data_IF_419790368367
#
_entry.id   IF_419790368367
#
_cell.length_a   1.000
_cell.length_b   1.000
_cell.length_c   1.000
_cell.angle_alpha   90.00
_cell.angle_beta   90.00
_cell.angle_gamma   90.00
#
_symmetry.space_group_name_H-M   'P 1'
#
loop_
_entity.id
_entity.type
_entity.pdbx_description
1 polymer ?
#
# COMPACT_ATOMS: atom_id res chain seq x y z
N UNK A 1 6.01 -15.37 11.64
CA UNK A 1 4.91 -16.34 10.96
C UNK A 1 4.83 -15.94 9.82
N UNK A 2 4.61 -16.11 8.40
CA UNK A 2 4.52 -15.88 7.24
C UNK A 2 3.13 -17.37 6.77
N UNK A 3 2.45 -16.38 5.75
CA UNK A 3 1.02 -16.99 5.09
C UNK A 3 1.29 -16.83 3.61
N UNK A 4 0.97 -17.80 2.66
CA UNK A 4 0.59 -17.85 1.49
C UNK A 4 -0.63 -17.75 1.35
N UNK A 5 -1.71 -16.84 1.11
CA UNK A 5 -3.36 -17.67 0.55
C UNK A 5 -3.26 -17.52 -0.86
N UNK A 6 -4.28 -18.08 -1.44
CA UNK A 6 -4.78 -18.10 -2.34
C UNK A 6 -6.07 -18.40 -2.54
N UNK A 7 -6.61 -16.97 -3.56
CA UNK A 7 -7.99 -16.74 -4.08
C UNK A 7 -8.35 -16.42 -5.49
N UNK A 8 -9.21 -17.05 -5.89
CA UNK A 8 -9.78 -17.12 -7.41
C UNK A 8 -11.09 -15.64 -7.39
N UNK A 9 -11.10 -14.96 -8.63
CA UNK A 9 -11.53 -14.00 -8.50
C UNK A 9 -12.59 -14.39 -9.92
N UNK A 10 -13.56 -14.21 -10.11
CA UNK A 10 -14.04 -13.98 -11.34
C UNK A 10 -15.44 -13.64 -11.72
N UNK A 11 -16.13 -12.93 -12.70
CA UNK A 11 -17.03 -11.90 -13.13
C UNK A 11 -18.08 -13.22 -13.87
N UNK A 12 -19.17 -13.52 -13.33
CA UNK A 12 -20.51 -14.14 -14.16
C UNK A 12 -21.37 -13.83 -15.03
N UNK A 13 -21.73 -14.59 -15.99
CA UNK A 13 -22.58 -13.70 -17.09
C UNK A 13 -23.75 -12.73 -16.68
N UNK A 14 -23.99 -13.03 -15.35
CA UNK A 14 -24.76 -11.91 -14.77
C UNK A 14 -24.03 -10.31 -13.58
N UNK A 15 -23.43 -10.17 -14.53
CA UNK A 15 -22.16 -9.39 -13.93
C UNK A 15 -22.07 -9.39 -12.55
N UNK A 16 -21.70 -10.58 -11.37
CA UNK A 16 -21.71 -11.00 -10.47
C UNK A 16 -20.56 -11.22 -9.95
N UNK A 17 -19.49 -10.50 -8.99
CA UNK A 17 -18.48 -10.53 -8.79
C UNK A 17 -18.02 -11.72 -7.81
N UNK A 18 -17.25 -12.92 -7.48
CA UNK A 18 -17.26 -13.53 -6.63
C UNK A 18 -15.28 -13.81 -6.14
N UNK A 19 -15.27 -14.13 -5.25
CA UNK A 19 -14.35 -13.91 -4.37
C UNK A 19 -14.05 -15.52 -3.61
N UNK A 20 -13.78 -16.36 -3.89
CA UNK A 20 -13.28 -17.83 -3.34
C UNK A 20 -11.86 -18.08 -3.12
N UNK A 21 -11.74 -17.90 -1.57
CA UNK A 21 -10.52 -18.51 -1.05
C UNK A 21 -10.09 -19.87 -1.09
N UNK A 22 -9.52 -20.69 -1.97
CA UNK A 22 -8.80 -21.62 -2.83
C UNK A 22 -7.89 -21.83 -1.59
N UNK A 23 -7.22 -21.41 -0.69
CA UNK A 23 -6.33 -22.27 0.47
C UNK A 23 -5.53 -20.96 1.02
N UNK A 24 -5.32 -21.11 2.44
CA UNK A 24 -4.40 -20.60 3.32
C UNK A 24 -2.87 -21.75 3.87
N UNK A 25 -1.91 -21.67 3.34
CA UNK A 25 -1.41 -22.62 4.04
C UNK A 25 0.13 -21.70 4.95
N UNK A 26 0.33 -21.98 5.88
CA UNK A 26 1.81 -21.52 6.74
C UNK A 26 2.98 -22.16 5.79
N UNK A 27 3.80 -20.72 5.40
CA UNK A 27 5.53 -21.26 4.91
C UNK A 27 6.31 -20.86 6.20
N UNK A 28 6.88 -21.47 6.35
CA UNK A 28 8.71 -21.37 7.28
C UNK A 28 9.42 -20.53 6.52
N UNK A 29 9.93 -19.68 7.35
CA UNK A 29 11.20 -18.56 6.12
C UNK A 29 11.94 -19.53 5.04
N UNK A 30 12.46 -20.64 5.53
CA UNK A 30 13.33 -20.63 4.31
C UNK A 30 12.96 -21.30 3.27
N UNK A 31 11.42 -21.85 3.45
CA UNK A 31 10.66 -22.29 2.15
C UNK A 31 9.87 -21.50 1.67
N UNK A 32 10.66 -19.60 1.59
CA UNK A 32 10.03 -18.80 0.48
C UNK A 32 10.50 -18.52 -0.89
N UNK A 33 10.72 -19.73 -1.12
CA UNK A 33 11.38 -19.76 -2.70
C UNK A 33 10.30 -19.20 -3.63
N UNK A 34 10.60 -18.90 -4.62
CA UNK A 34 9.29 -19.06 -5.97
C UNK A 34 8.99 -20.74 -6.64
N UNK A 35 10.05 -21.44 -6.17
CA UNK A 35 9.53 -22.71 -6.45
C UNK A 35 8.33 -23.48 -5.12
N UNK A 36 8.70 -22.98 -3.99
CA UNK A 36 7.31 -23.80 -3.08
C UNK A 36 6.27 -22.84 -3.19
N UNK A 37 6.45 -21.44 -3.31
CA UNK A 37 4.95 -21.07 -4.05
C UNK A 37 4.36 -21.12 -5.16
N UNK A 38 5.28 -21.48 -5.91
CA UNK A 38 4.67 -21.98 -7.39
C UNK A 38 3.72 -23.65 -7.34
N UNK A 39 4.61 -24.36 -6.57
CA UNK A 39 4.65 -25.76 -6.03
C UNK A 39 2.98 -25.68 -5.17
N UNK A 40 2.63 -24.76 -4.30
CA UNK A 40 1.57 -24.61 -3.65
C UNK A 40 0.32 -24.04 -4.61
N UNK A 41 0.13 -22.91 -5.17
CA UNK A 41 -0.44 -22.80 -6.20
C UNK A 41 -1.28 -23.24 -6.88
N UNK A 42 -0.13 -24.62 -7.56
CA UNK A 42 -0.39 -25.44 -8.96
C UNK A 42 -1.35 -26.83 -8.20
N UNK A 43 -0.70 -26.90 -6.78
CA UNK A 43 -1.46 -28.21 -5.93
C UNK A 43 -2.97 -27.66 -5.65
N UNK A 44 -2.89 -26.07 -4.96
CA UNK A 44 -4.63 -25.89 -5.21
C UNK A 44 -5.30 -25.32 -6.24
N UNK A 45 -4.61 -25.11 -6.91
CA UNK A 45 -5.77 -25.01 -8.19
C UNK A 45 -5.67 -26.58 -8.78
N UNK A 46 -4.98 -27.15 -8.69
CA UNK A 46 -5.50 -29.29 -9.02
C UNK A 46 -6.65 -29.33 -8.41
N UNK A 47 -6.43 -29.12 -7.04
CA UNK A 47 -7.20 -29.86 -6.26
C UNK A 47 -9.04 -29.39 -6.58
N UNK A 48 -9.09 -28.11 -7.26
CA UNK A 48 -10.42 -28.02 -7.79
C UNK A 48 -10.39 -27.98 -9.50
N UNK A 49 -9.18 -28.65 -9.78
CA UNK A 49 -9.67 -28.69 -11.27
C UNK A 49 -9.23 -27.97 -12.17
N UNK A 50 -8.14 -26.90 -11.53
CA UNK A 50 -7.78 -25.83 -11.90
C UNK A 50 -6.35 -25.43 -12.75
N UNK A 51 -5.69 -25.07 -13.69
CA UNK A 51 -4.79 -24.53 -13.90
C UNK A 51 -4.38 -23.90 -14.28
N UNK A 52 -3.22 -23.12 -14.23
CA UNK A 52 -2.67 -21.83 -14.43
C UNK A 52 -2.11 -21.69 -15.69
N UNK A 53 -2.96 -20.61 -17.01
CA UNK A 53 -2.46 -20.70 -18.40
C UNK A 53 -3.11 -19.20 -18.94
N UNK A 54 -2.56 -18.63 -19.91
CA UNK A 54 -2.56 -17.39 -20.64
C UNK A 54 -3.85 -16.93 -20.36
N UNK A 55 -4.48 -16.98 -20.33
CA UNK A 55 -5.92 -16.65 -19.47
C UNK A 55 -6.27 -16.15 -18.30
N UNK A 56 -5.26 -16.60 -17.47
CA UNK A 56 -5.21 -16.60 -15.83
C UNK A 56 -4.53 -15.32 -15.55
N UNK A 57 -4.99 -14.62 -14.93
CA UNK A 57 -4.06 -13.62 -14.26
C UNK A 57 -3.58 -13.76 -12.84
N UNK A 58 -2.90 -13.76 -12.76
CA UNK A 58 -2.32 -13.73 -11.51
C UNK A 58 -1.99 -12.56 -10.48
N UNK A 59 -2.66 -11.75 -9.90
CA UNK A 59 -2.29 -10.83 -8.87
C UNK A 59 -1.37 -10.96 -7.73
N UNK A 60 -0.26 -10.44 -7.64
CA UNK A 60 0.82 -10.73 -6.71
C UNK A 60 1.68 -9.41 -6.44
N UNK A 61 2.31 -9.35 -4.97
CA UNK A 61 3.33 -8.45 -4.46
C UNK A 61 3.98 -8.14 -5.33
N UNK A 62 4.86 -7.64 -5.60
CA UNK A 62 5.66 -7.33 -7.06
C UNK A 62 6.93 -7.55 -6.05
N UNK A 63 7.65 -8.52 -5.29
CA UNK A 63 8.80 -9.20 -4.69
C UNK A 63 9.07 -10.51 -5.20
N UNK A 64 10.92 -10.21 -5.66
CA UNK A 64 11.46 -11.33 -6.42
C UNK A 64 10.75 -12.44 -6.87
N UNK A 65 10.90 -13.01 -5.21
CA UNK A 65 10.22 -14.27 -5.29
C UNK A 65 8.68 -14.58 -6.01
N UNK A 66 7.57 -13.72 -6.11
CA UNK A 66 6.36 -13.74 -6.30
C UNK A 66 6.47 -13.39 -7.95
N UNK A 67 7.87 -12.74 -8.60
CA UNK A 67 7.91 -12.01 -9.87
C UNK A 67 8.26 -13.80 -10.91
N UNK A 68 8.82 -14.18 -9.84
CA UNK A 68 9.85 -15.18 -10.29
C UNK A 68 8.77 -16.79 -10.48
N UNK A 69 8.00 -16.43 -9.64
CA UNK A 69 7.02 -17.64 -9.19
C UNK A 69 5.96 -17.63 -10.12
N UNK A 70 5.65 -16.58 -11.09
CA UNK A 70 4.35 -16.54 -11.91
C UNK A 70 5.29 -15.67 -12.96
N UNK A 71 6.19 -16.07 -13.20
CA UNK A 71 6.67 -15.40 -14.76
C UNK A 71 6.40 -16.42 -15.66
N UNK A 72 5.84 -17.55 -15.75
CA UNK A 72 5.54 -18.44 -16.60
C UNK A 72 4.43 -18.83 -16.80
N UNK A 73 3.37 -19.52 -17.79
CA UNK A 73 1.94 -20.02 -17.63
C UNK A 73 1.06 -18.81 -17.34
N UNK A 74 1.20 -17.89 -16.97
CA UNK A 74 -0.21 -16.94 -16.87
C UNK A 74 0.86 -15.50 -16.79
N UNK A 75 -0.76 -14.45 -17.10
CA UNK A 75 0.09 -12.70 -17.10
C UNK A 75 0.07 -12.96 -15.62
N UNK A 76 0.92 -11.90 -15.11
CA UNK A 76 1.24 -11.90 -13.87
C UNK A 76 0.73 -9.95 -13.96
N UNK A 77 0.34 -9.45 -12.60
CA UNK A 77 -0.22 -8.68 -12.34
C UNK A 77 0.32 -8.04 -10.86
N UNK A 78 1.23 -6.85 -10.70
CA UNK A 78 1.40 -5.71 -9.85
C UNK A 78 0.48 -5.67 -9.10
N UNK A 79 0.34 -6.06 -7.51
CA UNK A 79 -0.50 -5.21 -6.57
C UNK A 79 -0.09 -3.78 -6.41
N UNK A 80 -0.90 -3.04 -6.66
CA UNK A 80 -1.03 -1.62 -6.45
C UNK A 80 -0.93 -1.15 -4.86
N UNK A 81 -1.48 -1.90 -4.27
CA UNK A 81 -1.37 -1.43 -2.53
C UNK A 81 -0.37 -1.36 -2.16
N UNK A 82 0.27 -2.95 -2.11
CA UNK A 82 1.59 -3.07 -1.59
C UNK A 82 2.59 -2.02 -2.20
N UNK A 83 2.40 -1.66 -3.51
CA UNK A 83 3.46 -1.16 -3.90
C UNK A 83 3.35 0.75 -3.05
N UNK A 84 1.94 1.16 -2.95
CA UNK A 84 1.91 2.48 -2.34
C UNK A 84 2.58 2.36 -0.75
N UNK A 85 1.93 1.12 -0.18
CA UNK A 85 2.41 1.10 0.93
C UNK A 85 3.69 1.29 1.45
N UNK A 86 4.37 0.53 0.23
CA UNK A 86 5.84 0.21 0.67
C UNK A 86 6.65 1.85 0.66
N UNK A 87 5.91 2.59 -0.81
CA UNK A 87 7.07 3.45 -0.52
C UNK A 87 6.47 4.65 0.91
N UNK A 88 5.41 4.93 1.21
CA UNK A 88 5.13 5.21 2.42
C UNK A 88 5.91 4.83 3.65
N UNK A 89 5.77 3.72 3.64
CA UNK A 89 7.32 2.67 4.79
C UNK A 89 8.38 3.20 4.44
N UNK A 90 9.05 3.66 3.67
CA UNK A 90 9.89 3.92 3.01
C UNK A 90 10.02 5.50 3.29
N UNK A 91 9.30 6.31 3.21
CA UNK A 91 9.35 7.81 3.49
C UNK A 91 9.48 8.00 5.15
N UNK A 92 9.26 7.29 5.67
CA UNK A 92 9.21 7.09 7.18
C UNK A 92 10.00 6.84 7.95
N UNK A 93 10.70 5.58 7.50
CA UNK A 93 11.84 4.44 7.87
C UNK A 93 12.88 4.58 7.29
N UNK A 94 12.93 4.32 6.09
CA UNK A 94 14.16 4.23 5.15
C UNK A 94 15.39 5.50 4.69
N UNK A 95 16.61 5.47 5.39
CA UNK A 95 17.57 6.61 4.92
C UNK A 95 17.71 6.38 3.42
N UNK A 96 17.98 5.08 2.79
CA UNK A 96 18.47 4.83 1.51
C UNK A 96 17.68 3.98 1.07
N UNK A 97 17.42 4.17 -0.44
CA UNK A 97 16.52 2.78 -1.66
C UNK A 97 16.93 2.88 -2.57
N UNK A 98 17.70 1.40 -2.86
CA UNK A 98 18.26 1.50 -4.12
C UNK A 98 19.44 2.19 -4.70
N UNK A 99 20.15 2.58 -3.30
CA UNK A 99 21.60 3.59 -3.30
C UNK A 99 21.15 5.29 -3.67
N UNK A 100 19.52 5.12 -3.55
CA UNK A 100 19.00 6.54 -3.69
C UNK A 100 18.56 7.10 -1.72
N UNK A 101 19.11 8.17 -1.42
CA UNK A 101 19.42 8.93 -0.29
C UNK A 101 17.10 9.05 0.03
N UNK A 102 16.98 8.69 0.77
CA UNK A 102 15.32 9.12 0.92
C UNK A 102 15.63 10.80 1.73
N UNK A 103 15.27 11.76 1.12
CA UNK A 103 15.11 13.10 1.94
C UNK A 103 13.94 13.41 2.59
N UNK A 104 13.55 12.72 3.78
CA UNK A 104 12.52 12.57 4.63
C UNK A 104 13.09 12.58 5.85
N UNK A 105 14.02 13.23 6.10
CA UNK A 105 14.86 12.95 7.69
C UNK A 105 14.19 13.21 9.14
N UNK A 106 12.96 14.72 8.92
CA UNK A 106 12.46 14.94 9.68
C UNK A 106 10.78 14.18 9.82
N UNK A 107 10.37 13.66 8.85
CA UNK A 107 9.26 12.89 9.22
C UNK A 107 9.62 11.69 9.66
N UNK A 108 10.42 11.16 9.42
CA UNK A 108 11.36 9.94 9.61
C UNK A 108 11.52 10.00 11.19
N UNK A 109 12.45 11.09 11.64
CA UNK A 109 12.34 11.71 13.32
C UNK A 109 10.84 11.45 14.14
N UNK A 110 10.26 12.30 13.09
CA UNK A 110 8.65 12.56 14.10
C UNK A 110 7.56 10.63 14.03
N UNK A 111 8.38 9.95 13.01
CA UNK A 111 7.58 8.91 12.76
C UNK A 111 8.23 8.00 13.79
N UNK A 112 9.34 8.21 13.97
CA UNK A 112 10.20 7.28 14.98
C UNK A 112 10.05 7.78 17.02
N UNK A 113 10.03 9.09 16.81
CA UNK A 113 9.02 9.77 18.15
C UNK A 113 7.97 9.07 18.31
N UNK A 114 7.09 9.31 17.37
CA UNK A 114 5.74 8.85 17.72
C UNK A 114 5.44 7.05 17.92
N UNK A 115 6.13 6.16 17.09
CA UNK A 115 6.64 4.61 17.50
C UNK A 115 6.56 4.53 19.00
N UNK A 116 7.99 5.55 19.17
CA UNK A 116 8.64 4.98 20.63
C UNK A 116 7.41 5.31 21.45
N UNK A 117 7.22 6.81 21.42
CA UNK A 117 6.01 6.75 23.04
C UNK A 117 5.00 5.65 22.80
N UNK A 118 4.57 5.30 21.41
CA UNK A 118 3.18 4.61 21.31
C UNK A 118 3.43 3.05 21.95
N UNK A 119 4.82 2.60 21.71
CA UNK A 119 5.05 1.60 22.07
C UNK A 119 5.39 1.45 23.75
N UNK A 120 5.95 2.49 24.43
CA UNK A 120 5.92 2.55 25.47
C UNK A 120 4.37 2.39 26.48
N UNK A 121 3.76 3.22 25.90
CA UNK A 121 2.43 3.05 26.68
C UNK A 121 1.70 2.04 26.51
N UNK A 122 1.82 1.44 25.21
CA UNK A 122 0.89 -0.18 25.04
C UNK A 122 1.52 -0.96 25.89
N UNK A 123 3.22 -1.25 26.18
CA UNK A 123 3.72 -2.29 27.00
C UNK A 123 3.29 -1.84 28.25
N UNK A 124 2.86 -1.00 29.02
CA UNK A 124 2.81 -0.44 30.40
C UNK A 124 1.38 -0.55 30.83
N UNK A 125 0.70 -0.83 29.78
CA UNK A 125 -0.70 -1.70 29.33
C UNK A 125 -1.56 0.34 30.24
N UNK A 126 -1.06 1.62 29.66
CA UNK A 126 -1.89 2.38 29.79
C UNK A 126 -2.65 3.00 29.03
N UNK A 127 -2.96 2.62 28.00
CA UNK A 127 -3.96 2.81 27.35
C UNK A 127 -5.55 2.82 27.52
N UNK A 128 -5.37 2.29 28.15
CA UNK A 128 -6.55 2.25 29.05
C UNK A 128 -7.33 3.71 30.06
N UNK A 129 -6.40 4.47 29.79
CA UNK A 129 -6.36 6.24 30.50
C UNK A 129 -6.42 6.81 29.12
N UNK A 130 -6.40 6.12 27.84
CA UNK A 130 -6.85 7.47 26.42
C UNK A 130 -8.07 7.38 25.58
N UNK A 131 -8.11 8.11 25.31
CA UNK A 131 -10.26 8.11 24.96
C UNK A 131 -10.08 7.24 23.39
N UNK A 132 -8.98 7.17 23.00
CA UNK A 132 -8.97 5.73 21.74
C UNK A 132 -7.42 5.15 22.56
N UNK A 133 -7.39 3.73 21.80
CA UNK A 133 -6.59 2.64 22.18
C UNK A 133 -5.18 2.85 20.99
N UNK A 134 -4.04 3.34 21.32
CA UNK A 134 -3.34 3.18 20.42
C UNK A 134 -2.83 2.08 19.49
N UNK A 135 -2.66 2.79 18.21
CA UNK A 135 -2.41 1.95 17.45
C UNK A 135 -0.82 1.62 17.20
N UNK A 136 -0.40 0.27 16.85
CA UNK A 136 1.27 0.54 16.71
C UNK A 136 1.73 -0.17 15.36
N UNK A 137 2.63 0.53 14.94
CA UNK A 137 3.19 0.42 13.29
C UNK A 137 3.12 -1.47 13.64
N UNK A 138 2.42 -2.43 12.93
CA UNK A 138 3.38 -3.37 12.40
C UNK A 138 3.40 -2.93 11.04
N UNK A 139 4.24 -4.03 10.82
CA UNK A 139 5.04 -4.24 9.12
C UNK A 139 4.64 -4.68 8.27
N UNK A 140 3.38 -5.72 9.14
CA UNK A 140 2.85 -6.47 8.07
C UNK A 140 1.52 -6.15 8.12
N UNK A 141 0.81 -4.86 8.26
CA UNK A 141 -0.17 -4.06 8.11
C UNK A 141 -0.07 -3.10 7.25
N UNK A 142 -0.90 -3.09 6.13
CA UNK A 142 -0.87 -2.45 4.90
C UNK A 142 -1.04 -0.69 5.02
N UNK A 143 -2.09 -0.59 6.17
CA UNK A 143 -2.18 1.15 6.38
C UNK A 143 -1.57 1.25 7.49
N UNK A 144 -0.30 1.06 8.06
CA UNK A 144 0.14 1.05 9.65
C UNK A 144 0.99 2.34 9.93
N UNK A 145 1.26 3.03 8.89
CA UNK A 145 1.90 4.05 8.97
C UNK A 145 0.94 5.53 9.14
N UNK A 146 -0.11 5.63 8.39
CA UNK A 146 -0.90 6.63 8.44
C UNK A 146 -1.81 6.27 9.50
N UNK A 147 -2.26 5.19 10.19
CA UNK A 147 -2.76 4.63 11.27
C UNK A 147 -2.65 5.28 12.59
N UNK A 148 -1.37 4.69 12.74
CA UNK A 148 -0.61 5.50 13.91
C UNK A 148 -0.18 6.47 14.19
N UNK A 149 0.29 7.22 13.32
CA UNK A 149 0.29 8.83 13.34
C UNK A 149 -1.21 9.71 13.67
N UNK A 150 -2.18 8.98 12.73
CA UNK A 150 -3.25 9.65 13.27
C UNK A 150 -4.11 9.51 14.34
N UNK A 151 -3.48 7.90 14.47
CA UNK A 151 -4.55 7.66 16.10
C UNK A 151 -3.84 8.31 17.52
N UNK A 152 -2.37 8.40 17.21
CA UNK A 152 -1.66 9.42 18.03
C UNK A 152 -1.76 11.07 18.34
N UNK A 153 -2.34 11.05 17.05
CA UNK A 153 -2.71 12.85 16.89
C UNK A 153 -4.05 13.21 18.02
N UNK A 154 -5.11 12.13 17.57
CA UNK A 154 -6.19 12.16 18.54
C UNK A 154 -5.87 12.57 19.71
N UNK A 155 -4.99 11.28 19.98
CA UNK A 155 -4.48 11.46 21.38
C UNK A 155 -3.66 12.04 22.59
N UNK A 156 -2.89 13.15 21.21
CA UNK A 156 -1.72 13.47 21.31
C UNK A 156 -1.73 14.23 22.55
N UNK A 157 -2.93 15.20 23.47
CA UNK A 157 -3.23 15.86 24.46
C UNK A 157 -3.02 14.91 25.85
N UNK A 158 -3.66 13.87 25.46
CA UNK A 158 -4.04 13.20 26.74
C UNK A 158 -2.39 11.96 27.01
N UNK A 159 -1.81 12.05 26.03
CA UNK A 159 -0.49 10.90 26.32
C UNK A 159 0.26 11.79 27.28
N UNK A 160 0.50 12.69 27.60
CA UNK A 160 1.50 13.77 28.61
C UNK A 160 0.89 12.69 30.11
N UNK A 161 -0.37 12.56 30.18
CA UNK A 161 -0.68 12.38 31.41
C UNK A 161 -0.21 10.87 31.86
N UNK A 162 0.01 9.85 30.49
CA UNK A 162 -0.04 8.52 30.78
C UNK A 162 1.76 8.22 30.70
N UNK A 163 2.72 9.23 30.33
CA UNK A 163 3.77 8.89 30.30
C UNK A 163 4.53 9.14 31.33
N UNK A 164 5.47 8.28 31.55
CA UNK A 164 6.88 8.76 32.94
C UNK A 164 7.62 9.26 32.12
N UNK A 165 8.48 10.20 32.91
CA UNK A 165 9.81 10.93 32.85
C UNK A 165 10.59 11.12 31.77
N UNK A 166 11.49 9.56 31.47
CA UNK A 166 11.75 8.82 30.42
C UNK A 166 11.86 9.24 29.07
N UNK A 167 10.28 9.31 28.79
CA UNK A 167 9.41 8.97 27.72
C UNK A 167 8.76 10.50 27.06
N UNK A 168 9.08 11.48 28.10
CA UNK A 168 8.43 13.10 27.58
C UNK A 168 9.45 13.73 27.25
N UNK A 169 10.92 13.82 26.56
CA UNK A 169 11.60 14.16 25.70
C UNK A 169 11.34 13.32 24.14
N UNK A 170 10.83 12.17 24.43
CA UNK A 170 10.31 11.94 22.98
C UNK A 170 9.35 12.52 22.29
N UNK A 171 8.06 12.86 23.17
CA UNK A 171 7.09 13.02 22.99
C UNK A 171 6.73 14.55 22.76
N UNK A 172 7.78 15.54 23.25
CA UNK A 172 8.24 17.09 23.44
C UNK A 172 9.14 16.96 22.00
N UNK A 173 10.09 15.90 21.84
CA UNK A 173 9.93 15.92 20.16
C UNK A 173 9.79 16.16 18.83
N UNK A 174 7.94 15.74 19.32
CA UNK A 174 6.99 15.21 18.53
C UNK A 174 6.49 16.45 17.80
N UNK A 175 6.61 17.56 16.60
CA UNK A 175 6.44 18.31 16.16
C UNK A 175 5.15 17.80 15.75
N UNK A 176 3.59 18.46 16.74
CA UNK A 176 2.12 18.43 16.83
C UNK A 176 1.63 18.66 15.23
N UNK A 177 2.29 20.21 15.13
CA UNK A 177 1.91 20.86 13.70
C UNK A 177 2.36 19.94 12.34
N UNK A 178 3.74 19.68 12.73
CA UNK A 178 4.25 18.70 11.49
C UNK A 178 3.11 17.56 11.43
N UNK A 179 2.88 16.52 12.48
CA UNK A 179 2.06 15.77 12.61
C UNK A 179 0.69 15.65 11.73
N UNK A 180 0.00 16.79 12.16
CA UNK A 180 -1.04 17.56 11.78
C UNK A 180 -0.92 17.32 10.39
N UNK A 181 -0.34 18.22 9.96
CA UNK A 181 0.06 18.40 8.17
C UNK A 181 0.52 17.27 7.50
N UNK A 182 1.14 16.24 8.07
CA UNK A 182 1.63 14.84 7.38
C UNK A 182 0.37 13.76 7.29
N UNK A 183 -0.32 13.86 8.34
CA UNK A 183 -1.84 13.30 8.36
C UNK A 183 -2.72 13.48 7.50
N UNK A 184 -2.80 15.04 7.40
CA UNK A 184 -3.77 15.61 6.35
C UNK A 184 -3.18 15.08 5.15
N UNK A 185 -2.05 14.93 4.71
CA UNK A 185 -1.75 14.62 3.30
C UNK A 185 -1.60 13.59 2.98
N UNK A 186 -1.88 12.37 4.32
CA UNK A 186 -1.60 10.74 4.11
C UNK A 186 -2.98 10.57 4.02
N UNK A 187 -4.03 11.06 4.51
CA UNK A 187 -5.42 10.60 4.64
C UNK A 187 -5.81 10.11 2.97
N UNK A 188 -5.23 10.90 2.21
CA UNK A 188 -5.29 10.71 0.79
C UNK A 188 -4.67 9.69 0.13
N UNK A 189 -4.05 9.06 0.28
CA UNK A 189 -3.62 7.96 0.18
C UNK A 189 -3.85 6.78 0.82
N UNK A 190 -4.58 6.52 1.89
CA UNK A 190 -5.20 6.03 2.97
C UNK A 190 -6.30 5.71 2.31
N UNK A 191 -7.08 6.79 1.75
CA UNK A 191 -8.27 6.57 0.65
C UNK A 191 -8.22 5.95 -0.15
N UNK A 192 -7.05 6.14 -1.39
CA UNK A 192 -6.69 5.55 -2.52
C UNK A 192 -6.26 3.62 -2.24
N UNK A 193 -5.73 3.72 -0.90
CA UNK A 193 -5.37 1.88 -1.10
C UNK A 193 -7.02 1.73 -0.52
N UNK A 194 -7.54 1.54 0.47
CA UNK A 194 -9.21 1.45 0.34
C UNK A 194 -9.83 1.00 -0.91
N UNK A 195 -9.68 1.87 -1.70
CA UNK A 195 -10.54 2.10 -2.75
C UNK A 195 -9.67 0.63 -3.71
N UNK A 196 -8.41 0.72 -3.67
CA UNK A 196 -7.81 -0.30 -4.18
C UNK A 196 -8.02 -1.46 -4.03
N UNK A 197 -8.07 -1.66 -2.54
CA UNK A 197 -8.63 -3.13 -1.86
C UNK A 197 -9.88 -3.37 -1.76
N UNK A 198 -10.70 -2.61 -2.47
CA UNK A 198 -11.84 -3.16 -1.89
C UNK A 198 -12.61 -5.03 -2.92
N UNK A 199 -12.86 -5.98 -1.94
CA UNK A 199 -12.89 -6.89 -2.65
C UNK A 199 -14.02 -7.46 -3.16
N UNK A 200 -15.34 -6.41 -3.05
CA UNK A 200 -16.91 -6.61 -3.48
C UNK A 200 -17.13 -5.73 -4.82
N UNK A 201 -15.94 -5.48 -5.60
CA UNK A 201 -16.58 -4.92 -6.48
C UNK A 201 -14.95 -4.54 -7.48
N UNK A 202 -15.23 -4.30 -8.96
CA UNK A 202 -14.20 -4.11 -9.80
C UNK A 202 -13.39 -2.83 -9.28
N UNK A 203 -12.14 -3.18 -9.47
CA UNK A 203 -11.13 -2.09 -8.91
C UNK A 203 -9.98 -1.52 -10.13
N UNK A 204 -9.00 -3.19 -10.55
CA UNK A 204 -8.55 -2.48 -11.80
C UNK A 204 -8.37 -1.23 -12.54
N UNK A 205 -9.85 -0.74 -12.96
CA UNK A 205 -9.99 0.31 -14.02
C UNK A 205 -10.32 1.34 -12.50
N UNK A 206 -9.74 1.87 -11.54
CA UNK A 206 -9.34 2.87 -10.95
C UNK A 206 -7.89 2.94 -10.54
N UNK A 207 -6.66 1.80 -11.26
CA UNK A 207 -5.41 1.99 -10.56
C UNK A 207 -4.86 3.00 -11.78
N UNK A 208 -5.68 3.30 -12.65
CA UNK A 208 -4.72 4.62 -13.71
C UNK A 208 -5.62 5.97 -13.06
N UNK A 209 -6.61 6.42 -12.93
CA UNK A 209 -7.34 7.50 -12.27
C UNK A 209 -6.33 7.67 -10.53
N UNK A 210 -6.06 6.74 -10.21
CA UNK A 210 -6.14 6.79 -8.67
C UNK A 210 -4.43 7.33 -8.84
N UNK A 211 -3.47 6.60 -9.83
CA UNK A 211 -2.10 7.11 -9.89
C UNK A 211 -2.24 8.19 -10.04
N UNK A 212 -2.86 8.76 -11.15
CA UNK A 212 -2.83 10.14 -11.57
C UNK A 212 -3.44 11.10 -10.24
N UNK A 213 -4.45 11.15 -9.76
CA UNK A 213 -4.37 11.49 -8.09
C UNK A 213 -3.76 11.89 -7.75
N UNK A 214 -2.81 10.54 -6.89
CA UNK A 214 -1.86 10.83 -6.22
C UNK A 214 -0.60 11.46 -6.50
N UNK A 215 -0.33 11.36 -7.97
CA UNK A 215 0.62 12.70 -8.50
C UNK A 215 0.27 13.84 -8.60
N UNK A 216 -0.78 14.15 -8.48
CA UNK A 216 -1.26 15.43 -8.29
C UNK A 216 -1.51 16.29 -7.19
N UNK A 217 -1.85 15.24 -6.54
CA UNK A 217 -1.76 15.58 -4.82
C UNK A 217 -0.71 15.86 -4.37
N UNK A 218 0.25 14.94 -4.72
CA UNK A 218 2.42 15.23 -4.65
C UNK A 218 2.45 16.60 -5.33
N UNK A 219 1.88 17.12 -5.79
CA UNK A 219 2.55 19.03 -6.72
C UNK A 219 2.48 19.57 -5.23
N UNK A 220 3.96 20.04 -5.43
CA UNK A 220 4.33 21.10 -4.55
C UNK A 220 4.03 22.30 -4.36
N UNK A 221 3.22 23.17 -3.63
CA UNK A 221 2.84 23.88 -3.40
C UNK A 221 3.80 25.22 -2.58
N UNK A 222 3.56 26.23 -2.57
CA UNK A 222 4.41 27.23 -2.43
C UNK A 222 3.68 27.19 -0.80
N UNK A 223 2.86 27.23 0.23
CA UNK A 223 2.56 26.48 1.54
C UNK A 223 2.96 26.03 2.15
N UNK A 224 3.32 24.88 1.01
CA UNK A 224 3.55 23.72 1.77
C UNK A 224 4.83 23.58 2.68
N UNK A 225 5.24 23.42 4.06
CA UNK A 225 6.60 23.36 4.84
C UNK A 225 7.12 22.44 3.88
N UNK A 226 8.82 22.92 4.33
CA UNK A 226 9.84 22.26 3.91
C UNK A 226 10.05 20.51 3.79
N UNK A 227 9.48 20.26 4.85
CA UNK A 227 9.18 18.64 5.36
C UNK A 227 8.20 18.37 4.40
N UNK A 228 7.13 18.69 4.04
CA UNK A 228 5.81 18.41 3.42
C UNK A 228 6.69 18.03 1.76
N UNK A 229 7.40 19.46 1.33
CA UNK A 229 7.71 19.28 -0.20
C UNK A 229 8.31 17.90 -0.14
N UNK A 230 9.50 17.63 0.62
CA UNK A 230 10.15 17.03 0.86
C UNK A 230 9.49 15.63 0.48
N UNK A 231 8.31 15.16 0.93
CA UNK A 231 7.75 13.88 1.24
C UNK A 231 7.19 14.04 0.12
N UNK A 232 6.49 15.02 -0.25
CA UNK A 232 5.40 14.97 -2.12
C UNK A 232 6.38 14.74 -3.31
N UNK A 233 7.73 15.27 -3.04
CA UNK A 233 9.18 15.40 -4.21
C UNK A 233 9.48 13.38 -4.46
N UNK A 234 9.46 13.09 -3.09
CA UNK A 234 9.92 11.82 -3.17
C UNK A 234 8.87 10.96 -3.54
N UNK A 235 6.83 11.10 -2.88
CA UNK A 235 6.49 10.32 -3.16
C UNK A 235 5.84 10.38 -4.72
N UNK A 236 6.19 11.50 -5.28
CA UNK A 236 5.78 11.59 -6.46
C UNK A 236 6.74 10.83 -7.76
N UNK A 237 7.86 11.21 -7.76
CA UNK A 237 8.96 10.50 -7.89
C UNK A 237 8.99 8.74 -8.32
N UNK A 238 8.87 8.59 -7.23
CA UNK A 238 8.26 6.77 -6.62
C UNK A 238 7.08 6.26 -7.15
N UNK A 239 6.47 7.32 -7.12
CA UNK A 239 4.56 6.29 -8.24
C UNK A 239 4.76 6.71 -9.58
N UNK A 240 5.70 7.60 -9.64
CA UNK A 240 6.22 7.66 -11.59
C UNK A 240 6.75 6.64 -12.10
N UNK A 241 7.84 6.06 -11.50
CA UNK A 241 9.27 4.88 -11.50
C UNK A 241 9.03 3.89 -11.03
N UNK A 242 7.91 3.47 -10.42
CA UNK A 242 8.14 2.51 -9.93
C UNK A 242 7.00 1.20 -9.42
N UNK A 243 5.42 2.66 -9.80
CA UNK A 243 4.32 2.16 -9.85
C UNK A 243 3.97 2.04 -11.28
N UNK A 244 4.51 0.74 -11.74
CA UNK A 244 4.75 0.22 -13.19
C UNK A 244 3.18 -0.16 -13.20
N UNK A 245 1.90 0.90 -14.36
CA UNK A 245 0.70 0.25 -14.74
C UNK A 245 1.11 -0.66 -16.13
N UNK A 246 0.34 -1.98 -16.13
CA UNK A 246 0.54 -2.66 -17.02
C UNK A 246 -0.92 -2.12 -17.90
N UNK A 247 -0.47 -2.38 -19.44
CA UNK A 247 -1.99 -2.62 -20.41
C UNK A 247 -2.96 -2.79 -19.53
N UNK A 248 -3.23 -3.40 -19.23
CA UNK A 248 -4.64 -4.35 -18.20
C UNK A 248 -5.00 -3.11 -17.71
N UNK A 249 -4.18 -2.37 -16.36
CA UNK A 249 -5.23 -1.76 -15.86
C UNK A 249 -5.47 -0.36 -17.14
N UNK A 250 -4.64 -0.34 -18.04
CA UNK A 250 -5.20 0.55 -19.01
C UNK A 250 -6.54 0.62 -19.81
N UNK A 251 -6.80 -0.54 -20.37
CA UNK A 251 -8.18 -1.60 -21.01
C UNK A 251 -9.20 -1.90 -19.82
N UNK A 252 -8.89 -1.95 -18.28
CA UNK A 252 -10.06 -2.09 -17.67
C UNK A 252 -10.45 -0.33 -17.59
N UNK A 253 -9.41 0.36 -17.15
CA UNK A 253 -10.07 2.09 -16.74
C UNK A 253 -10.50 2.41 -18.37
N UNK A 254 -10.20 2.41 -19.54
CA UNK A 254 -10.97 2.52 -21.00
C UNK A 254 -11.98 1.73 -20.91
N UNK A 255 -12.49 0.87 -20.83
CA UNK A 255 -13.76 0.22 -20.55
C UNK A 255 -15.08 0.16 -19.51
N UNK A 256 -14.38 1.19 -18.42
CA UNK A 256 -15.25 1.44 -17.85
C UNK A 256 -15.98 2.89 -18.00
N UNK A 257 -17.41 2.98 -18.78
CA UNK A 257 -18.13 4.59 -19.64
C UNK A 257 -17.57 5.42 -19.50
N UNK A 258 -17.67 5.78 -17.48
CA UNK A 258 -17.20 7.15 -16.70
C UNK A 258 -15.72 7.45 -17.41
N UNK A 259 -14.77 6.63 -17.58
CA UNK A 259 -13.47 6.98 -17.52
C UNK A 259 -13.37 6.98 -19.23
N UNK A 260 -13.76 6.87 -20.23
CA UNK A 260 -13.50 6.59 -21.57
C UNK A 260 -12.64 7.92 -22.35
N UNK A 261 -13.03 8.62 -21.14
CA UNK A 261 -12.28 9.90 -21.52
C UNK A 261 -11.06 11.08 -21.19
N UNK A 262 -10.70 9.46 -19.89
CA UNK A 262 -9.53 9.75 -18.83
C UNK A 262 -8.10 10.85 -19.64
N UNK A 263 -8.15 11.87 -20.17
CA UNK A 263 -6.73 12.29 -20.88
C UNK A 263 -5.67 12.28 -20.20
N UNK A 264 -5.37 11.48 -18.44
CA UNK A 264 -4.42 11.64 -18.79
C UNK A 264 -2.73 10.91 -19.28
N UNK A 265 -3.51 10.10 -20.11
CA UNK A 265 -2.89 9.26 -20.79
C UNK A 265 -3.09 8.95 -22.64
N UNK A 266 -2.64 10.13 -23.06
CA UNK A 266 -3.07 10.39 -24.29
C UNK A 266 -2.10 9.28 -25.13
N UNK A 267 -1.40 8.67 -25.36
CA UNK A 267 -0.61 7.77 -26.09
C UNK A 267 -0.98 6.05 -25.85
N UNK A 268 -1.19 5.49 -24.45
CA UNK A 268 -1.86 4.86 -23.76
C UNK A 268 -3.02 4.32 -23.97
N UNK A 269 -3.94 5.33 -24.75
CA UNK A 269 -5.13 5.29 -24.84
C UNK A 269 -5.51 4.41 -26.20
N UNK A 270 -4.53 5.15 -27.16
CA UNK A 270 -5.23 3.62 -28.52
C UNK A 270 -4.20 2.35 -28.51
N UNK A 271 -2.94 2.39 -27.87
CA UNK A 271 -2.80 1.03 -27.72
C UNK A 271 -3.57 -0.07 -27.02
N UNK A 272 -4.20 0.78 -25.66
CA UNK A 272 -5.55 -0.20 -24.85
C UNK A 272 -6.51 -0.32 -25.76
N UNK A 273 -7.17 0.65 -27.03
CA UNK A 273 -7.96 0.03 -28.04
C UNK A 273 -7.66 -0.96 -29.04
N UNK A 274 -6.66 -0.98 -29.44
CA UNK A 274 -6.17 -1.87 -29.98
C UNK A 274 -5.58 -3.13 -29.95
N UNK A 275 -5.79 -3.40 -28.29
CA UNK A 275 -5.64 -4.63 -27.27
C UNK A 275 -7.09 -5.03 -27.23
N UNK A 276 -8.37 -4.73 -27.09
CA UNK A 276 -9.40 -4.80 -27.25
C UNK A 276 -9.97 -5.10 -28.32
N UNK A 277 -9.90 -4.56 -29.71
CA UNK A 277 -10.02 -5.24 -30.91
C UNK A 277 -9.97 -6.63 -31.49
#
# INVERSE_FOLDING_TARGET
LSYCGLALRFVTKDFTLHNFILGCIFYDADSQSANNIRMFVDAQLLSFGLTLNNKIFAVTDNENKMRAAFKEKCTRIGRSIRYLNKQLEHSCTSEEIERTFVRCSKIQNLFDNVKKVGTHVRRRHRQVKLKQKLQLYLDTSFNGTFYMMNVFLNVYDDIGSVLNSGYIDYLTSVDKDLLKEVCRFLIVFDNAIDQLSAEERPTMHQALPIRQLLIDHCEVKFEDSSELKELKLFLCERIKSVWILQDQHYIFTFLHPRLKRFDAAPYEKDIAFDLVK
#
